data_IF_612112486571
#
_entry.id   IF_612112486571
#
_cell.length_a   1.000
_cell.length_b   1.000
_cell.length_c   1.000
_cell.angle_alpha   90.00
_cell.angle_beta   90.00
_cell.angle_gamma   90.00
#
_symmetry.space_group_name_H-M   'P 1'
#
loop_
_entity.id
_entity.type
_entity.pdbx_description
1 polymer ?
#
# COMPACT_ATOMS: atom_id res chain seq x y z
N UNK A 1 17.79 -2.66 13.88
CA UNK A 1 18.36 -3.81 13.23
C UNK A 1 17.85 -4.25 11.92
N UNK A 2 18.21 -3.12 11.15
CA UNK A 2 18.29 -3.07 9.63
C UNK A 2 19.65 -3.27 8.72
N UNK A 3 20.41 -3.50 9.39
CA UNK A 3 22.14 -3.20 8.74
C UNK A 3 22.23 -3.90 7.78
N UNK A 4 21.39 -5.11 8.23
CA UNK A 4 21.91 -6.71 7.58
C UNK A 4 21.29 -6.80 5.83
N UNK A 5 20.42 -5.95 6.05
CA UNK A 5 19.72 -6.17 4.40
C UNK A 5 20.10 -5.55 3.39
N UNK A 6 20.86 -4.19 3.64
CA UNK A 6 21.34 -3.84 2.70
C UNK A 6 22.70 -4.22 1.55
N UNK A 7 23.25 -4.78 2.74
CA UNK A 7 24.59 -5.64 2.26
C UNK A 7 24.47 -6.54 1.14
N UNK A 8 22.99 -7.08 1.07
CA UNK A 8 22.49 -8.11 0.12
C UNK A 8 21.59 -7.73 -1.21
N UNK A 9 21.49 -6.32 -0.60
CA UNK A 9 20.83 -5.67 -1.80
C UNK A 9 21.20 -5.74 -3.56
N UNK A 10 20.71 -5.91 -4.46
CA UNK A 10 21.54 -5.29 -5.78
C UNK A 10 21.65 -4.18 -6.25
N UNK A 11 22.14 -3.43 -6.95
CA UNK A 11 21.81 -2.63 -7.56
C UNK A 11 20.96 -2.13 -8.63
N UNK A 12 19.97 -1.11 -8.58
CA UNK A 12 18.88 -0.90 -9.87
C UNK A 12 19.18 -1.69 -10.97
N UNK A 13 20.60 -0.74 -11.08
CA UNK A 13 21.26 -1.44 -12.74
C UNK A 13 21.46 -3.29 -13.50
N UNK A 14 21.63 -4.28 -11.68
CA UNK A 14 21.87 -5.31 -12.25
C UNK A 14 20.83 -5.87 -11.98
N UNK A 15 19.40 -5.63 -11.64
CA UNK A 15 17.99 -6.07 -11.68
C UNK A 15 18.05 -7.33 -12.66
N UNK A 16 17.94 -8.56 -12.28
CA UNK A 16 17.69 -9.60 -13.18
C UNK A 16 16.40 -9.51 -13.74
N UNK A 17 15.36 -8.51 -13.37
CA UNK A 17 14.44 -8.11 -13.87
C UNK A 17 13.70 -6.80 -13.99
N UNK A 18 14.06 -5.98 -15.20
CA UNK A 18 14.48 -4.65 -15.36
C UNK A 18 12.94 -3.97 -15.36
N UNK A 19 11.38 -5.04 -15.50
CA UNK A 19 10.26 -4.62 -15.46
C UNK A 19 10.14 -4.01 -13.70
N UNK A 20 10.93 -4.48 -12.88
CA UNK A 20 10.55 -4.19 -11.70
C UNK A 20 10.80 -2.75 -11.25
N UNK A 21 11.43 -1.80 -12.22
CA UNK A 21 11.35 -0.23 -12.01
C UNK A 21 9.92 0.39 -12.60
N UNK A 22 9.99 -0.45 -13.19
CA UNK A 22 8.37 0.07 -14.16
C UNK A 22 6.88 -0.26 -13.43
N UNK A 23 6.76 -0.91 -12.45
CA UNK A 23 5.53 -1.67 -11.88
C UNK A 23 5.38 -0.69 -10.92
N UNK A 24 4.25 -0.47 -10.94
CA UNK A 24 2.99 0.94 -9.88
C UNK A 24 2.88 -0.49 -8.82
N UNK A 25 4.06 -0.31 -7.82
CA UNK A 25 3.86 -1.03 -6.97
C UNK A 25 2.78 -0.17 -5.82
N UNK A 26 2.92 0.84 -5.54
CA UNK A 26 2.04 2.29 -4.93
C UNK A 26 0.57 1.33 -4.95
N UNK A 27 0.11 0.68 -6.05
CA UNK A 27 -1.76 0.43 -6.42
C UNK A 27 -1.90 -0.65 -5.94
N UNK A 28 -0.42 -2.00 -6.02
CA UNK A 28 -0.76 -2.98 -5.82
C UNK A 28 -0.71 -3.67 -4.33
N UNK A 29 -1.30 -4.68 -4.01
CA UNK A 29 -0.99 -5.53 -2.45
C UNK A 29 0.19 -6.54 -2.75
N UNK A 30 0.38 -6.75 -1.73
CA UNK A 30 1.63 -8.12 -2.16
C UNK A 30 1.66 -8.94 -2.97
N UNK A 31 0.79 -9.76 -3.13
CA UNK A 31 0.70 -10.77 -4.00
C UNK A 31 0.65 -10.43 -5.67
N UNK A 32 -0.20 -9.12 -5.47
CA UNK A 32 -0.58 -8.53 -6.98
C UNK A 32 1.00 -7.88 -7.75
N UNK A 33 1.69 -7.09 -6.78
CA UNK A 33 2.97 -6.64 -7.26
C UNK A 33 4.57 -7.39 -7.83
N UNK A 34 4.20 -8.45 -7.14
CA UNK A 34 4.95 -9.65 -8.02
C UNK A 34 4.62 -10.38 -9.25
N UNK A 35 3.72 -10.60 -9.31
CA UNK A 35 2.78 -10.57 -10.60
C UNK A 35 2.65 -10.08 -11.13
N UNK A 36 2.27 -8.35 -11.32
CA UNK A 36 2.42 -7.43 -11.95
C UNK A 36 4.12 -7.41 -12.72
N UNK A 37 5.19 -7.27 -11.64
CA UNK A 37 6.51 -7.41 -12.78
C UNK A 37 6.40 -8.62 -13.74
N UNK A 38 6.50 -10.43 -13.37
CA UNK A 38 5.92 -11.09 -14.39
C UNK A 38 5.61 -10.66 -15.40
N UNK A 39 4.16 -10.03 -15.28
CA UNK A 39 3.29 -9.55 -16.60
C UNK A 39 4.17 -8.23 -17.37
N UNK A 40 4.75 -7.17 -16.73
CA UNK A 40 5.39 -6.87 -17.65
C UNK A 40 6.74 -6.95 -18.20
N UNK A 41 7.68 -8.16 -17.56
CA UNK A 41 8.68 -8.87 -18.04
C UNK A 41 8.46 -9.60 -19.19
N UNK A 42 7.26 -10.67 -19.20
CA UNK A 42 6.57 -11.21 -20.84
C UNK A 42 5.88 -10.39 -21.62
N UNK A 43 4.87 -9.76 -21.01
CA UNK A 43 4.19 -8.66 -22.34
C UNK A 43 4.24 -7.15 -22.31
N UNK A 44 5.66 -6.67 -21.68
CA UNK A 44 5.94 -5.61 -21.83
C UNK A 44 5.49 -4.21 -20.71
N UNK A 45 6.18 -2.96 -20.67
CA UNK A 45 5.21 -1.93 -19.45
C UNK A 45 4.63 -1.63 -19.27
N UNK A 46 3.78 -1.41 -18.45
CA UNK A 46 2.33 -1.49 -17.82
C UNK A 46 1.25 -2.45 -18.57
N UNK A 47 1.70 -4.06 -18.84
CA UNK A 47 0.61 -5.11 -18.53
C UNK A 47 -0.14 -4.97 -17.40
N UNK A 48 0.82 -5.03 -15.92
CA UNK A 48 0.08 -4.86 -14.76
C UNK A 48 -1.13 -3.88 -14.65
N UNK A 49 -1.09 -2.82 -14.90
CA UNK A 49 -2.18 -1.49 -15.61
C UNK A 49 -3.39 -2.59 -15.13
N UNK A 50 -3.58 -3.67 -16.28
CA UNK A 50 -4.95 -4.74 -16.61
C UNK A 50 -5.64 -5.63 -15.38
N UNK A 51 -5.02 -5.64 -14.49
CA UNK A 51 -5.25 -5.85 -12.94
C UNK A 51 -6.47 -4.63 -12.73
N UNK A 52 -6.47 -3.73 -13.12
CA UNK A 52 -7.60 -2.83 -12.96
C UNK A 52 -8.61 -2.45 -13.44
N UNK A 53 -8.50 -3.79 -14.24
CA UNK A 53 -10.25 -4.15 -15.63
C UNK A 53 -11.34 -4.43 -14.50
N UNK A 54 -10.66 -4.67 -13.24
CA UNK A 54 -11.59 -5.47 -12.18
C UNK A 54 -11.83 -4.29 -10.92
N UNK A 55 -13.05 -3.97 -10.65
CA UNK A 55 -13.50 -3.35 -9.56
C UNK A 55 -14.23 -3.86 -8.96
N UNK A 56 -13.90 -4.43 -7.91
CA UNK A 56 -14.68 -4.96 -6.80
C UNK A 56 -14.52 -4.78 -4.88
N UNK A 57 -15.85 -4.55 -4.71
CA UNK A 57 -16.00 -4.33 -3.18
C UNK A 57 -15.80 -5.98 -2.39
N UNK A 58 -16.08 -7.11 -3.17
CA UNK A 58 -15.99 -8.27 -2.43
C UNK A 58 -15.46 -8.45 -1.44
N UNK A 59 -16.34 -8.79 -0.23
CA UNK A 59 -15.26 -9.63 1.16
C UNK A 59 -16.04 -10.85 1.31
N UNK A 60 -14.95 -11.50 2.38
CA UNK A 60 -14.70 -12.71 2.44
C UNK A 60 -14.61 -12.53 3.98
N UNK A 61 -14.93 -14.06 4.56
CA UNK A 61 -14.71 -13.92 6.14
C UNK A 61 -13.55 -14.08 6.60
N UNK A 62 -12.70 -13.19 7.73
CA UNK A 62 -11.87 -13.72 8.22
C UNK A 62 -11.42 -14.51 9.32
N UNK A 63 -10.00 -15.27 9.13
CA UNK A 63 -10.16 -16.06 10.17
C UNK A 63 -10.48 -16.22 11.58
N UNK A 64 -10.18 -14.49 12.29
CA UNK A 64 -9.84 -13.98 13.50
C UNK A 64 -11.66 -13.23 13.52
N UNK A 65 -12.56 -13.71 12.50
CA UNK A 65 -14.29 -13.20 12.85
C UNK A 65 -14.55 -12.00 12.23
N UNK A 66 -13.55 -11.02 11.76
CA UNK A 66 -14.06 -9.92 11.21
C UNK A 66 -13.72 -10.34 9.61
N UNK A 67 -14.46 -9.96 8.97
CA UNK A 67 -14.26 -10.19 7.42
C UNK A 67 -13.15 -8.76 6.91
N UNK A 68 -13.13 -9.16 5.69
CA UNK A 68 -11.63 -8.85 4.93
C UNK A 68 -12.26 -8.46 3.30
N UNK A 69 -11.25 -7.67 3.04
CA UNK A 69 -11.68 -7.11 1.67
C UNK A 69 -10.29 -7.92 0.87
N UNK A 70 -9.50 -8.31 1.46
CA UNK A 70 -8.03 -9.28 0.94
C UNK A 70 -8.58 -10.10 0.20
N UNK A 71 -8.61 -10.84 -0.88
CA UNK A 71 -9.22 -11.98 -1.46
C UNK A 71 -7.91 -13.05 -1.04
N UNK A 72 -8.68 -14.48 -1.24
CA UNK A 72 -8.22 -15.82 -0.98
C UNK A 72 -6.43 -15.95 -1.84
N UNK A 73 -5.22 -16.03 -1.94
CA UNK A 73 -4.50 -16.34 -2.91
C UNK A 73 -5.05 -17.25 -4.51
N UNK A 74 -5.86 -18.00 -4.08
CA UNK A 74 -6.26 -19.03 -4.65
C UNK A 74 -7.56 -17.48 -5.99
N UNK A 75 -7.63 -16.66 -5.46
CA UNK A 75 -8.81 -15.77 -6.38
C UNK A 75 -8.05 -14.77 -6.96
N UNK A 76 -6.83 -14.77 -5.79
CA UNK A 76 -5.77 -13.34 -6.71
C UNK A 76 -5.19 -14.03 -7.91
N UNK A 77 -4.62 -15.09 -8.15
CA UNK A 77 -3.94 -16.19 -9.44
C UNK A 77 -5.19 -16.09 -10.17
N UNK A 78 -5.94 -16.80 -10.05
CA UNK A 78 -7.07 -16.65 -11.18
C UNK A 78 -8.01 -14.90 -11.79
N UNK A 79 -7.64 -14.22 -11.48
CA UNK A 79 -7.49 -12.89 -11.95
C UNK A 79 -6.50 -12.96 -12.25
N UNK A 80 -5.17 -12.64 -12.07
CA UNK A 80 -3.81 -12.27 -12.32
C UNK A 80 -3.92 -13.34 -13.89
N UNK A 81 -4.39 -14.81 -13.82
CA UNK A 81 -4.45 -15.69 -15.42
C UNK A 81 -5.53 -14.70 -16.37
N UNK A 82 -6.41 -14.40 -15.68
CA UNK A 82 -7.62 -13.43 -16.97
C UNK A 82 -6.82 -12.01 -17.16
N UNK A 83 -6.25 -11.18 -16.64
CA UNK A 83 -5.84 -9.41 -16.54
C UNK A 83 -4.39 -9.49 -17.03
N UNK A 84 -3.66 -10.69 -17.16
CA UNK A 84 -2.34 -10.24 -16.80
C UNK A 84 -1.81 -11.43 -17.99
N UNK A 85 -2.65 -12.04 -18.31
CA UNK A 85 -2.21 -12.80 -19.63
C UNK A 85 -1.13 -13.66 -18.94
N UNK A 86 -1.23 -14.20 -17.95
CA UNK A 86 -0.18 -15.34 -17.09
C UNK A 86 -1.18 -16.48 -17.01
N UNK A 87 -0.22 -18.04 -16.80
CA UNK A 87 -0.52 -18.79 -16.83
C UNK A 87 0.17 -19.53 -15.33
N UNK A 88 -0.65 -20.25 -14.17
CA UNK A 88 0.10 -21.59 -13.88
C UNK A 88 0.27 -22.80 -14.18
N UNK A 89 1.88 -22.26 -14.25
CA UNK A 89 2.25 -24.59 -14.99
C UNK A 89 2.11 -25.28 -13.93
N UNK A 90 2.58 -25.02 -12.59
CA UNK A 90 2.75 -25.75 -11.42
C UNK A 90 2.81 -25.28 -10.00
N UNK A 91 2.10 -25.83 -9.33
CA UNK A 91 2.43 -25.79 -7.50
C UNK A 91 2.37 -26.81 -6.55
N UNK A 92 3.51 -26.41 -5.98
CA UNK A 92 3.93 -27.52 -5.06
C UNK A 92 4.26 -26.66 -3.42
N UNK A 93 4.32 -26.94 -2.71
CA UNK A 93 4.87 -26.75 -1.21
C UNK A 93 6.12 -27.06 -1.00
N UNK A 94 7.39 -26.31 -0.71
CA UNK A 94 8.53 -26.90 -0.22
C UNK A 94 9.07 -26.04 0.69
N UNK A 95 9.73 -27.14 0.94
CA UNK A 95 10.60 -26.17 2.13
C UNK A 95 11.90 -25.37 1.34
N UNK A 96 12.62 -24.16 1.91
CA UNK A 96 13.81 -23.69 2.05
C UNK A 96 14.80 -24.67 1.53
N UNK A 97 15.05 -25.47 2.45
CA UNK A 97 16.22 -26.55 1.89
C UNK A 97 15.57 -27.40 0.44
N UNK A 98 14.71 -27.57 -0.02
CA UNK A 98 14.18 -27.89 -0.84
C UNK A 98 14.16 -27.47 -2.05
N UNK A 99 14.39 -25.96 -1.63
CA UNK A 99 14.43 -25.17 -3.35
C UNK A 99 15.31 -25.47 -3.96
N UNK A 100 16.35 -26.12 -4.27
CA UNK A 100 17.52 -26.51 -5.26
C UNK A 100 16.89 -27.77 -6.20
N UNK A 101 15.70 -28.40 -5.17
CA UNK A 101 15.19 -29.55 -6.23
C UNK A 101 13.62 -29.19 -7.37
N UNK A 102 13.52 -28.14 -7.05
CA UNK A 102 11.90 -27.49 -6.96
C UNK A 102 12.16 -26.41 -8.39
N UNK A 103 13.15 -25.77 -8.47
CA UNK A 103 13.48 -24.57 -9.43
C UNK A 103 14.10 -25.08 -10.13
N UNK A 104 13.56 -24.76 -11.58
CA UNK A 104 14.70 -24.58 -12.84
C UNK A 104 15.49 -22.90 -13.05
N UNK A 105 16.84 -23.29 -13.12
CA UNK A 105 17.62 -22.10 -13.56
C UNK A 105 16.96 -21.57 -14.96
N UNK A 106 17.18 -20.56 -14.63
CA UNK A 106 16.75 -19.37 -15.82
C UNK A 106 15.94 -18.64 -15.86
N UNK A 107 14.67 -19.75 -14.93
CA UNK A 107 13.04 -19.07 -15.16
C UNK A 107 12.78 -18.27 -13.66
N UNK A 108 11.45 -17.40 -13.56
CA UNK A 108 11.12 -16.82 -12.13
C UNK A 108 10.41 -17.28 -11.84
N UNK A 109 10.31 -18.29 -10.65
CA UNK A 109 9.40 -18.49 -9.93
C UNK A 109 8.14 -17.20 -8.79
N UNK A 110 7.16 -17.64 -9.01
CA UNK A 110 6.24 -17.13 -8.15
C UNK A 110 6.27 -17.13 -6.25
N UNK A 111 6.70 -17.09 -5.47
CA UNK A 111 6.81 -17.88 -4.20
C UNK A 111 5.66 -17.11 -3.50
N UNK A 112 5.56 -17.84 -2.14
CA UNK A 112 4.34 -17.29 -0.87
C UNK A 112 4.69 -17.71 -0.16
N UNK A 113 5.77 -17.06 0.88
CA UNK A 113 5.79 -17.42 2.41
C UNK A 113 5.42 -16.93 3.68
N UNK A 114 5.79 -16.88 4.73
CA UNK A 114 5.76 -16.04 5.87
C UNK A 114 6.77 -15.17 5.96
N UNK A 115 6.11 -13.68 5.70
CA UNK A 115 6.88 -12.41 6.16
C UNK A 115 7.89 -12.23 7.20
N UNK A 116 7.47 -13.15 8.39
CA UNK A 116 8.30 -13.10 9.73
C UNK A 116 9.35 -13.57 9.50
N UNK A 117 9.70 -14.61 8.54
CA UNK A 117 11.28 -14.88 8.29
C UNK A 117 11.82 -14.83 7.31
N UNK A 118 11.45 -13.67 6.60
CA UNK A 118 11.77 -12.59 5.53
C UNK A 118 12.97 -11.29 5.23
N UNK A 119 13.94 -11.22 5.69
CA UNK A 119 15.29 -10.54 6.39
C UNK A 119 15.16 -9.18 5.48
N UNK A 120 14.69 -8.95 4.00
CA UNK A 120 14.29 -7.91 3.60
C UNK A 120 13.13 -7.10 3.89
N UNK A 121 12.09 -7.46 4.76
CA UNK A 121 10.89 -6.86 4.84
C UNK A 121 11.26 -6.33 6.22
N UNK A 122 10.33 -5.16 6.24
CA UNK A 122 9.98 -4.71 8.13
C UNK A 122 9.26 -5.97 9.11
N UNK A 123 8.76 -6.44 8.15
CA UNK A 123 7.42 -7.54 8.86
C UNK A 123 8.77 -8.47 9.43
N UNK A 124 10.24 -8.63 9.41
CA UNK A 124 10.94 -9.58 9.66
C UNK A 124 11.46 -9.33 11.16
N UNK A 125 10.73 -10.56 11.94
CA UNK A 125 10.66 -10.71 13.29
C UNK A 125 9.45 -10.06 13.61
N UNK A 126 9.02 -9.72 13.24
CA UNK A 126 7.62 -8.21 13.81
C UNK A 126 6.29 -9.13 13.64
N UNK A 127 6.03 -9.64 12.36
CA UNK A 127 4.77 -10.12 12.14
C UNK A 127 4.68 -11.58 11.74
N UNK A 128 3.87 -12.06 11.54
CA UNK A 128 3.48 -13.50 10.86
C UNK A 128 2.48 -12.69 9.90
N UNK A 129 2.42 -12.80 8.87
CA UNK A 129 1.43 -12.92 6.99
C UNK A 129 2.49 -13.22 6.01
N UNK A 130 1.35 -13.81 5.22
CA UNK A 130 1.39 -14.28 3.54
C UNK A 130 2.20 -13.28 3.29
N UNK A 131 3.40 -13.62 2.11
CA UNK A 131 3.92 -12.80 1.79
C UNK A 131 4.25 -13.10 0.00
N UNK A 132 4.66 -12.12 -1.01
CA UNK A 132 4.46 -12.73 -2.22
C UNK A 132 6.07 -12.38 -2.69
N UNK A 133 6.94 -12.83 -3.16
CA UNK A 133 8.28 -12.39 -3.89
C UNK A 133 8.69 -13.76 -5.43
N UNK A 134 9.04 -12.85 -6.04
CA UNK A 134 9.93 -13.92 -6.67
C UNK A 134 11.26 -14.52 -6.79
N UNK A 135 11.32 -15.54 -7.27
CA UNK A 135 12.63 -16.15 -6.86
C UNK A 135 13.09 -16.64 -7.74
N UNK A 136 14.92 -16.45 -8.26
CA UNK A 136 14.97 -16.97 -9.75
C UNK A 136 16.43 -17.63 -8.87
N UNK A 137 16.52 -19.17 -9.27
CA UNK A 137 17.73 -19.91 -8.94
C UNK A 137 19.13 -19.65 -10.14
N UNK A 138 20.06 -19.95 -9.20
CA UNK A 138 21.72 -19.35 -9.68
C UNK A 138 21.48 -20.37 -11.09
N UNK A 139 22.29 -19.08 -12.33
CA UNK A 139 23.01 -20.25 -13.61
C UNK A 139 23.77 -21.46 -13.07
N UNK A 140 23.88 -22.18 -13.61
CA UNK A 140 24.64 -23.24 -13.08
C UNK A 140 25.00 -23.64 -11.54
N UNK A 141 26.33 -23.90 -11.57
CA UNK A 141 26.24 -24.63 -10.16
C UNK A 141 26.44 -23.81 -9.18
N UNK A 142 26.19 -22.13 -9.37
CA UNK A 142 26.00 -21.25 -8.23
C UNK A 142 25.11 -21.88 -7.31
N UNK A 143 25.50 -20.83 -6.01
CA UNK A 143 24.73 -21.17 -4.86
C UNK A 143 23.90 -19.43 -4.06
N UNK A 144 24.22 -18.80 -5.71
CA UNK A 144 23.53 -17.25 -5.19
C UNK A 144 22.23 -17.52 -5.81
N UNK A 145 21.06 -17.50 -5.03
CA UNK A 145 19.84 -17.16 -5.41
C UNK A 145 19.41 -15.61 -5.35
N UNK A 146 18.42 -15.47 -6.42
CA UNK A 146 18.07 -13.94 -6.40
C UNK A 146 16.20 -13.79 -5.84
N UNK A 147 16.32 -12.96 -4.43
CA UNK A 147 14.87 -12.78 -4.50
C UNK A 147 14.49 -11.49 -5.29
N UNK A 148 13.37 -11.07 -5.72
CA UNK A 148 13.01 -10.31 -6.19
C UNK A 148 11.51 -9.47 -5.08
N UNK A 149 11.72 -8.41 -4.71
CA UNK A 149 10.30 -8.25 -4.24
C UNK A 149 9.67 -6.71 -4.63
N UNK A 150 8.31 -6.55 -5.58
CA UNK A 150 7.79 -5.12 -6.09
C UNK A 150 7.20 -4.44 -5.03
N UNK A 151 7.36 -5.26 -3.18
CA UNK A 151 6.00 -4.64 -2.93
C UNK A 151 6.37 -2.99 -2.48
N UNK A 152 5.54 -2.19 -2.11
CA UNK A 152 5.54 -1.13 -1.51
C UNK A 152 4.98 -0.63 -0.26
N UNK A 153 5.31 -0.52 0.95
CA UNK A 153 4.71 -0.18 1.81
C UNK A 153 5.16 0.58 3.09
N UNK A 154 4.49 1.36 3.32
CA UNK A 154 4.85 2.05 4.81
C UNK A 154 4.82 1.16 5.96
N UNK A 155 5.59 0.90 6.79
CA UNK A 155 4.99 0.27 7.92
C UNK A 155 5.57 0.87 9.58
N UNK A 156 4.99 0.46 10.47
CA UNK A 156 5.37 0.76 11.46
C UNK A 156 6.78 0.22 12.20
N UNK A 157 7.40 -0.47 11.31
CA UNK A 157 8.65 -1.29 11.55
C UNK A 157 9.53 -0.72 10.84
N UNK A 158 9.55 0.13 9.71
CA UNK A 158 9.72 0.66 8.74
C UNK A 158 9.46 0.41 7.67
N UNK A 159 10.16 0.96 6.07
CA UNK A 159 9.35 0.84 4.68
C UNK A 159 9.81 -0.38 4.26
N UNK A 160 8.96 -1.16 3.69
CA UNK A 160 9.10 -1.90 2.31
C UNK A 160 9.29 -0.85 1.29
N UNK A 161 9.96 -1.43 0.16
CA UNK A 161 10.61 -0.93 -0.89
C UNK A 161 10.77 -2.12 -2.32
N UNK A 162 10.35 -1.91 -3.09
CA UNK A 162 10.89 -3.02 -4.59
C UNK A 162 12.31 -2.74 -3.99
N UNK A 163 12.64 -4.06 -4.95
CA UNK A 163 14.19 -4.38 -4.47
C UNK A 163 14.91 -5.79 -5.26
N UNK A 164 15.53 -6.07 -5.22
CA UNK A 164 16.28 -7.43 -5.49
C UNK A 164 17.54 -7.58 -4.61
N UNK A 165 17.35 -8.79 -4.07
CA UNK A 165 18.39 -9.26 -2.94
C UNK A 165 18.85 -10.24 -3.44
N UNK A 166 20.01 -10.78 -3.17
CA UNK A 166 21.37 -12.28 -3.27
C UNK A 166 21.00 -12.98 -2.24
N UNK A 167 20.47 -14.05 -1.91
CA UNK A 167 20.56 -14.98 -0.73
C UNK A 167 21.60 -16.30 -1.41
N UNK A 168 22.13 -16.77 -0.23
CA UNK A 168 22.51 -18.13 -0.62
C UNK A 168 21.34 -19.27 0.17
N UNK A 169 21.77 -20.91 -0.51
CA UNK A 169 20.50 -21.88 -0.17
C UNK A 169 20.73 -21.74 1.36
N UNK A 170 21.83 -21.44 2.56
CA UNK A 170 21.21 -21.69 3.92
C UNK A 170 20.53 -20.83 4.08
N UNK A 171 21.25 -19.36 3.36
CA UNK A 171 19.91 -17.89 3.97
C UNK A 171 18.56 -18.29 3.56
N UNK A 172 18.02 -19.36 2.69
CA UNK A 172 16.76 -19.58 2.09
C UNK A 172 16.25 -20.55 2.67
N UNK A 173 17.00 -21.49 3.85
CA UNK A 173 16.24 -22.47 4.79
C UNK A 173 15.66 -21.79 5.47
N UNK A 174 15.67 -20.45 6.22
CA UNK A 174 14.94 -19.87 7.31
C UNK A 174 13.80 -19.76 7.11
N UNK A 175 13.30 -19.72 5.22
CA UNK A 175 12.07 -19.56 4.79
C UNK A 175 10.72 -20.35 5.44
N UNK A 176 11.16 -21.11 6.22
CA UNK A 176 9.67 -22.00 6.12
C UNK A 176 9.41 -23.14 5.55
N UNK A 177 8.29 -23.13 5.17
CA UNK A 177 7.18 -23.53 3.90
C UNK A 177 6.98 -22.14 3.35
N UNK A 178 7.20 -23.06 1.83
CA UNK A 178 7.14 -22.08 0.56
C UNK A 178 5.99 -22.89 -0.10
N UNK A 179 4.97 -21.92 -0.49
CA UNK A 179 4.20 -22.02 -1.55
C UNK A 179 5.10 -21.32 -2.89
N UNK A 180 5.15 -22.73 -3.81
CA UNK A 180 5.63 -22.32 -4.95
C UNK A 180 4.75 -22.14 -6.36
N UNK A 181 5.22 -21.23 -7.29
CA UNK A 181 4.29 -21.67 -8.23
C UNK A 181 5.02 -21.17 -9.43
N UNK A 182 5.29 -22.14 -10.87
CA UNK A 182 5.42 -22.11 -11.48
C UNK A 182 4.63 -21.59 -12.58
N UNK A 183 5.19 -20.09 -13.41
CA UNK A 183 4.22 -19.33 -13.68
C UNK A 183 4.88 -18.73 -15.35
N UNK A 184 4.13 -18.94 -16.33
CA UNK A 184 4.63 -19.21 -18.09
C UNK A 184 3.56 -17.94 -18.35
N UNK A 185 3.86 -17.15 -19.41
CA UNK A 185 2.96 -16.19 -20.68
C UNK A 185 1.91 -16.78 -21.00
N UNK A 186 0.95 -16.84 -21.07
CA UNK A 186 -0.33 -16.82 -22.26
C UNK A 186 -0.19 -16.89 -23.41
N UNK A 187 -0.12 -17.12 -24.49
CA UNK A 187 -0.19 -16.52 -25.62
C UNK A 187 -2.30 -15.30 -25.33
N UNK A 188 -1.89 -13.94 -26.11
CA UNK A 188 -3.17 -13.39 -25.93
C UNK A 188 -2.09 -11.62 -25.73
N UNK A 189 -0.80 -11.64 -25.47
CA UNK A 189 -0.52 -10.69 -24.87
C UNK A 189 -0.93 -9.09 -25.96
N UNK A 190 -1.63 -8.41 -25.55
CA UNK A 190 -2.65 -7.26 -25.81
C UNK A 190 -4.01 -6.87 -25.93
N UNK A 191 -4.90 -8.05 -25.91
CA UNK A 191 -5.42 -7.61 -25.87
C UNK A 191 -6.26 -7.04 -24.05
N UNK A 192 -6.64 -5.91 -24.14
CA UNK A 192 -7.31 -4.91 -22.96
C UNK A 192 -8.18 -5.86 -22.44
N UNK A 193 -8.72 -6.37 -21.10
CA UNK A 193 -9.10 -6.96 -20.17
C UNK A 193 -10.66 -6.19 -20.46
N UNK A 194 -11.87 -6.93 -20.39
CA UNK A 194 -12.92 -6.44 -20.27
C UNK A 194 -13.30 -5.59 -19.20
N UNK A 195 -14.07 -4.49 -19.03
CA UNK A 195 -14.21 -4.25 -17.18
C UNK A 195 -15.19 -4.52 -17.05
N UNK A 196 -14.91 -4.81 -15.65
CA UNK A 196 -15.83 -5.28 -14.36
C UNK A 196 -16.14 -4.90 -12.88
N UNK A 197 -16.88 -4.54 -12.75
CA UNK A 197 -17.62 -3.51 -12.04
C UNK A 197 -18.60 -4.43 -11.42
N UNK A 198 -18.17 -4.98 -9.76
CA UNK A 198 -18.78 -5.61 -8.92
C UNK A 198 -18.98 -4.67 -7.63
N UNK A 199 -20.34 -4.60 -7.28
CA UNK A 199 -20.62 -4.12 -6.12
C UNK A 199 -21.83 -4.99 -5.23
N UNK A 200 -21.04 -6.17 -4.48
CA UNK A 200 -21.68 -7.23 -3.92
C UNK A 200 -22.40 -6.37 -3.08
N UNK A 201 -23.69 -6.53 -2.26
CA UNK A 201 -23.77 -6.00 -0.89
C UNK A 201 -23.01 -6.32 0.56
N UNK A 202 -22.58 -4.83 0.89
CA UNK A 202 -22.15 -4.40 2.05
C UNK A 202 -22.49 -4.51 3.30
N UNK A 203 -23.86 -4.61 3.82
CA UNK A 203 -24.43 -4.51 5.18
C UNK A 203 -23.63 -5.51 6.14
N UNK A 204 -23.92 -6.26 5.71
CA UNK A 204 -22.99 -7.62 6.47
C UNK A 204 -21.66 -7.80 7.04
N UNK A 205 -20.93 -7.08 5.83
CA UNK A 205 -19.33 -6.65 6.52
C UNK A 205 -19.63 -4.88 7.39
N UNK A 206 -20.00 -4.11 6.73
CA UNK A 206 -19.63 -2.87 7.92
C UNK A 206 -20.62 -3.15 8.97
N UNK A 207 -21.93 -4.26 8.69
CA UNK A 207 -22.58 -4.79 10.20
C UNK A 207 -21.74 -5.45 11.65
N UNK A 208 -20.30 -6.34 10.43
CA UNK A 208 -19.74 -6.48 11.39
C UNK A 208 -18.41 -6.59 12.36
N UNK A 209 -17.81 -4.59 11.66
CA UNK A 209 -17.38 -4.25 12.10
C UNK A 209 -18.10 -3.15 13.24
N UNK A 210 -19.16 -3.03 13.01
CA UNK A 210 -20.06 -2.30 14.45
C UNK A 210 -20.32 -2.98 15.73
N UNK A 211 -20.25 -4.77 15.60
CA UNK A 211 -20.37 -5.85 16.45
C UNK A 211 -19.16 -5.76 16.73
N UNK A 212 -18.30 -5.70 16.59
CA UNK A 212 -16.58 -6.15 16.77
C UNK A 212 -16.56 -5.14 18.17
N UNK A 213 -15.91 -6.31 19.09
CA UNK A 213 -16.23 -5.57 20.69
C UNK A 213 -14.59 -4.99 20.51
N UNK A 214 -13.73 -6.13 20.57
CA UNK A 214 -12.29 -5.49 20.33
C UNK A 214 -12.38 -4.81 19.28
N UNK A 215 -12.66 -3.23 19.49
CA UNK A 215 -12.31 -2.12 18.46
C UNK A 215 -10.43 -2.16 18.07
N UNK A 216 -9.83 -2.18 19.38
CA UNK A 216 -8.15 -2.13 18.27
C UNK A 216 -7.78 -3.30 16.86
N UNK A 217 -8.20 -4.38 17.15
CA UNK A 217 -8.63 -5.42 16.45
C UNK A 217 -9.72 -5.11 15.06
N UNK A 218 -10.88 -4.59 15.50
CA UNK A 218 -11.60 -4.35 14.10
C UNK A 218 -11.17 -2.65 13.63
N UNK A 219 -10.35 -1.65 14.24
CA UNK A 219 -9.52 -0.95 13.02
C UNK A 219 -8.73 -1.14 12.79
N UNK A 220 -7.70 -2.03 13.36
CA UNK A 220 -6.70 -2.77 12.55
C UNK A 220 -6.90 -3.44 11.38
N UNK A 221 -7.79 -4.05 11.27
CA UNK A 221 -8.85 -4.82 9.89
C UNK A 221 -9.09 -3.58 9.06
N UNK A 222 -9.91 -2.95 9.09
CA UNK A 222 -10.56 -1.86 8.79
C UNK A 222 -9.48 -1.36 8.16
N UNK A 223 -8.28 -0.86 8.81
CA UNK A 223 -7.11 -0.18 8.29
C UNK A 223 -6.82 -0.99 7.02
N UNK A 224 -6.38 -1.64 6.99
CA UNK A 224 -6.17 -3.12 6.04
C UNK A 224 -6.93 -2.93 4.80
N UNK A 225 -8.23 -3.10 4.76
CA UNK A 225 -9.39 -3.26 3.88
C UNK A 225 -9.44 -1.80 3.11
N UNK A 226 -9.12 -0.55 3.82
CA UNK A 226 -9.30 1.08 3.47
C UNK A 226 -8.15 1.10 2.45
N UNK A 227 -7.44 0.72 2.61
CA UNK A 227 -6.25 0.65 2.02
C UNK A 227 -5.99 -0.05 0.85
N UNK A 228 -6.80 -1.24 1.05
CA UNK A 228 -6.84 -2.27 -0.46
C UNK A 228 -8.14 -1.91 -1.12
N UNK A 229 -8.79 -1.78 -0.79
CA UNK A 229 -9.99 -0.43 -1.23
C UNK A 229 -9.66 0.83 -2.16
N UNK A 230 -9.05 1.51 -1.73
CA UNK A 230 -8.44 2.99 -1.88
C UNK A 230 -7.20 2.17 -3.25
N UNK A 231 -6.39 1.54 -2.98
CA UNK A 231 -5.67 1.06 -4.01
C UNK A 231 -6.21 0.67 -5.16
N UNK A 232 -7.02 -0.03 -5.06
CA UNK A 232 -8.02 -1.06 -6.14
C UNK A 232 -8.92 0.06 -7.19
N UNK A 233 -9.26 0.98 -6.25
CA UNK A 233 -9.81 1.70 -7.05
C UNK A 233 -8.77 3.20 -8.10
N UNK A 234 -7.92 3.24 -7.22
CA UNK A 234 -7.12 4.35 -7.97
C UNK A 234 -6.41 3.47 -9.10
N UNK A 235 -5.86 2.27 -9.25
CA UNK A 235 -5.71 1.20 -9.94
C UNK A 235 -6.79 0.69 -11.65
N UNK A 236 -7.60 0.85 -10.84
CA UNK A 236 -9.28 1.13 -11.69
C UNK A 236 -9.41 2.41 -12.64
N UNK A 237 -9.00 3.13 -11.81
CA UNK A 237 -9.61 4.69 -12.35
C UNK A 237 -8.14 4.90 -13.54
N UNK A 238 -6.94 4.51 -13.46
CA UNK A 238 -6.03 4.46 -14.07
C UNK A 238 -5.94 3.46 -15.25
N UNK A 239 -6.04 2.24 -14.92
CA UNK A 239 -7.00 1.48 -16.04
C UNK A 239 -8.28 2.14 -16.85
N UNK A 240 -8.98 2.39 -17.18
CA UNK A 240 -10.41 3.39 -17.10
C UNK A 240 -10.18 4.64 -17.98
N UNK A 241 -9.00 5.60 -17.39
CA UNK A 241 -8.75 6.72 -18.55
C UNK A 241 -7.29 6.53 -19.01
N UNK A 242 -6.48 5.60 -19.05
CA UNK A 242 -5.46 5.14 -19.81
C UNK A 242 -4.47 6.51 -19.32
N UNK A 243 -4.76 7.46 -18.17
CA UNK A 243 -3.67 8.58 -17.78
C UNK A 243 -4.30 9.01 -16.65
N UNK A 244 -4.52 10.22 -16.36
CA UNK A 244 -5.07 10.86 -14.89
C UNK A 244 -6.49 10.59 -15.50
N UNK A 245 -7.03 10.17 -14.44
CA UNK A 245 -8.97 10.39 -14.01
C UNK A 245 -9.00 11.79 -14.23
N UNK A 246 -10.64 11.68 -14.57
CA UNK A 246 -11.20 13.33 -14.56
C UNK A 246 -11.32 14.30 -12.65
N UNK A 247 -11.56 14.97 -12.77
CA UNK A 247 -12.00 15.67 -11.43
C UNK A 247 -12.75 15.03 -10.54
N UNK A 248 -14.05 14.70 -10.84
CA UNK A 248 -14.75 13.70 -9.98
C UNK A 248 -14.44 12.95 -9.85
N UNK A 249 -13.57 11.69 -10.43
CA UNK A 249 -12.69 10.54 -10.05
C UNK A 249 -12.02 10.77 -9.06
N UNK A 250 -11.26 11.72 -9.50
CA UNK A 250 -9.57 12.37 -8.77
C UNK A 250 -10.54 12.46 -7.51
N UNK A 251 -11.28 13.48 -6.91
CA UNK A 251 -11.74 14.24 -5.71
C UNK A 251 -12.73 12.79 -4.95
N UNK A 252 -12.79 11.81 -5.71
CA UNK A 252 -13.25 10.40 -4.98
C UNK A 252 -12.35 9.64 -4.86
N UNK A 253 -11.05 9.48 -4.95
CA UNK A 253 -10.27 9.14 -4.89
C UNK A 253 -9.73 9.83 -3.75
N UNK A 254 -9.40 10.65 -3.65
CA UNK A 254 -8.72 11.48 -2.31
C UNK A 254 -9.70 11.61 -1.14
N UNK A 255 -11.14 11.39 -1.41
CA UNK A 255 -11.87 10.95 0.06
C UNK A 255 -11.44 9.71 0.18
N UNK A 256 -11.59 8.64 -0.52
CA UNK A 256 -10.76 7.51 -0.33
C UNK A 256 -9.44 7.24 0.41
N UNK A 257 -8.12 7.99 0.32
CA UNK A 257 -7.06 8.43 0.73
C UNK A 257 -7.35 8.72 2.18
N UNK A 258 -8.32 10.19 2.34
CA UNK A 258 -8.94 10.49 3.95
C UNK A 258 -9.25 9.56 4.46
N UNK A 259 -9.96 8.60 4.31
CA UNK A 259 -10.63 7.58 4.58
C UNK A 259 -9.22 6.79 5.41
N UNK A 260 -8.45 6.59 4.64
CA UNK A 260 -7.48 5.15 4.41
C UNK A 260 -6.94 5.92 6.00
N UNK A 261 -6.03 6.99 6.01
CA UNK A 261 -5.60 8.08 6.85
C UNK A 261 -6.80 8.06 8.24
N UNK A 262 -7.66 8.51 8.15
CA UNK A 262 -8.41 8.20 9.51
C UNK A 262 -8.95 6.78 10.12
N UNK A 263 -8.68 6.06 9.49
CA UNK A 263 -8.89 4.16 10.11
C UNK A 263 -7.76 4.21 10.61
N UNK A 264 -6.46 4.33 10.41
CA UNK A 264 -5.22 4.10 10.78
C UNK A 264 -4.87 5.15 11.88
N UNK A 265 -4.94 6.09 11.67
CA UNK A 265 -5.41 7.55 13.10
C UNK A 265 -6.18 6.90 14.48
N UNK A 266 -7.23 6.47 14.04
CA UNK A 266 -8.41 5.88 14.67
C UNK A 266 -7.77 4.63 15.19
N UNK A 267 -6.97 3.61 14.37
CA UNK A 267 -6.58 2.22 15.02
C UNK A 267 -5.45 2.77 16.40
N UNK A 268 -4.53 3.78 15.37
CA UNK A 268 -3.78 3.92 17.13
C UNK A 268 -3.83 4.86 17.92
N UNK A 269 -5.02 5.33 17.92
CA UNK A 269 -5.47 5.77 19.11
C UNK A 269 -6.24 5.34 19.94
N UNK A 270 -6.75 4.03 19.40
CA UNK A 270 -7.42 2.94 20.56
C UNK A 270 -6.38 2.10 20.97
N UNK A 271 -5.39 1.71 20.45
CA UNK A 271 -4.05 1.03 20.28
C UNK A 271 -3.39 1.65 21.69
N UNK A 272 -3.36 3.06 22.27
CA UNK A 272 -2.90 3.58 22.85
C UNK A 272 -4.21 4.00 24.26
N UNK A 273 -5.00 2.95 24.10
CA UNK A 273 -6.46 3.48 25.18
C UNK A 273 -6.78 4.61 25.13
N UNK A 274 -7.02 5.23 24.38
CA UNK A 274 -7.78 6.35 23.93
C UNK A 274 -9.08 6.43 22.84
N UNK A 275 -10.04 7.40 23.13
CA UNK A 275 -11.21 6.92 22.17
C UNK A 275 -11.44 6.60 21.13
N UNK A 276 -12.32 6.12 20.23
CA UNK A 276 -12.06 6.31 19.10
C UNK A 276 -13.01 6.68 18.45
N UNK A 277 -12.38 8.06 17.22
CA UNK A 277 -13.41 8.87 16.70
C UNK A 277 -14.30 8.15 15.73
N UNK A 278 -15.65 8.78 15.97
CA UNK A 278 -16.84 8.74 15.25
C UNK A 278 -16.62 8.22 13.71
N UNK A 279 -18.10 7.59 13.45
CA UNK A 279 -17.91 7.69 11.88
C UNK A 279 -17.24 7.14 10.62
N UNK A 280 -16.55 6.36 11.48
CA UNK A 280 -15.42 5.63 10.69
C UNK A 280 -16.58 4.77 9.64
N UNK A 281 -17.32 3.56 10.00
CA UNK A 281 -18.08 2.89 9.38
C UNK A 281 -19.01 3.61 8.42
N UNK A 282 -19.51 4.62 8.81
CA UNK A 282 -20.55 5.05 7.89
C UNK A 282 -19.97 6.18 7.09
N UNK A 283 -19.14 6.45 7.21
CA UNK A 283 -17.58 7.25 5.86
C UNK A 283 -17.87 5.94 5.22
N UNK A 284 -16.91 5.06 5.23
CA UNK A 284 -17.19 3.69 4.34
C UNK A 284 -18.07 3.83 3.67
N UNK A 285 -19.23 3.04 4.57
CA UNK A 285 -20.12 2.77 3.49
C UNK A 285 -20.70 4.27 2.67
N UNK A 286 -20.62 5.23 3.19
CA UNK A 286 -20.71 6.46 1.77
C UNK A 286 -20.27 6.32 0.94
N UNK A 287 -18.62 5.76 0.82
CA UNK A 287 -17.93 5.70 0.30
C UNK A 287 -18.12 4.67 -1.06
N UNK A 288 -18.40 3.51 -0.75
CA UNK A 288 -19.14 2.16 -1.02
C UNK A 288 -20.24 2.44 -1.84
N UNK A 289 -21.14 3.67 -1.45
CA UNK A 289 -22.39 3.86 -2.55
C UNK A 289 -21.75 4.77 -3.12
N UNK A 290 -21.13 5.67 -3.19
CA UNK A 290 -20.43 6.53 -3.99
C UNK A 290 -19.85 5.96 -5.00
N UNK A 291 -19.30 4.87 -4.99
CA UNK A 291 -18.66 4.08 -6.08
C UNK A 291 -19.49 3.91 -7.15
N UNK A 292 -20.67 3.52 -6.96
CA UNK A 292 -21.86 3.37 -8.05
C UNK A 292 -22.08 4.27 -8.80
N UNK A 293 -22.41 5.60 -8.48
CA UNK A 293 -21.98 6.88 -9.32
C UNK A 293 -20.73 7.07 -10.25
N UNK A 294 -19.61 7.52 -9.83
CA UNK A 294 -18.32 7.47 -9.90
C UNK A 294 -17.57 6.58 -10.72
N UNK A 295 -17.99 5.22 -10.95
CA UNK A 295 -17.20 4.15 -11.71
C UNK A 295 -18.82 3.55 -12.46
N UNK A 296 -19.74 4.57 -12.84
CA UNK A 296 -20.70 3.83 -13.35
C UNK A 296 -19.88 3.40 -14.69
N UNK A 297 -20.65 2.50 -15.58
CA UNK A 297 -20.39 1.87 -17.13
C UNK A 297 -19.81 2.93 -17.92
N UNK A 298 -18.35 2.67 -17.63
CA UNK A 298 -17.41 4.05 -18.14
C UNK A 298 -17.46 3.64 -19.77
N UNK A 299 -18.68 4.80 -20.39
CA UNK A 299 -18.02 4.38 -21.88
C UNK A 299 -17.17 5.18 -21.88
N UNK A 300 -15.91 4.88 -22.46
CA UNK A 300 -14.80 6.18 -22.63
C UNK A 300 -15.40 7.15 -23.32
N UNK A 301 -15.19 8.02 -22.31
CA UNK A 301 -14.98 9.92 -23.15
C UNK A 301 -13.55 10.37 -23.07
N UNK A 302 -12.41 10.73 -24.11
CA UNK A 302 -11.30 11.50 -23.50
C UNK A 302 -11.45 12.72 -23.07
N UNK A 303 -10.55 12.85 -21.67
CA UNK A 303 -10.59 14.58 -21.36
C UNK A 303 -9.81 15.52 -22.17
N UNK A 304 -10.93 17.06 -21.33
CA UNK A 304 -9.97 17.82 -22.07
C UNK A 304 -9.35 18.64 -20.76
N UNK A 305 -8.18 18.99 -20.73
CA UNK A 305 -7.62 20.16 -19.49
C UNK A 305 -7.57 21.19 -19.21
N UNK A 306 -7.78 22.03 -18.41
CA UNK A 306 -7.45 23.15 -17.94
C UNK A 306 -6.98 23.46 -16.89
N UNK A 307 -6.44 24.90 -16.82
CA UNK A 307 -5.36 25.22 -15.69
C UNK A 307 -5.85 25.78 -14.65
N UNK A 308 -4.65 25.93 -13.68
CA UNK A 308 -4.36 25.96 -12.42
C UNK A 308 -4.52 28.02 -11.76
N UNK A 309 -4.96 28.26 -10.54
CA UNK A 309 -4.86 29.39 -10.11
C UNK A 309 -4.49 29.18 -8.44
N UNK A 310 -3.50 30.00 -7.69
CA UNK A 310 -3.12 30.36 -6.47
C UNK A 310 -3.69 31.22 -5.76
N UNK A 311 -3.39 31.29 -4.66
CA UNK A 311 -3.53 32.30 -3.65
C UNK A 311 -2.60 32.50 -2.89
N UNK A 312 -2.38 33.48 -2.12
CA UNK A 312 -1.48 34.40 -0.98
C UNK A 312 -1.47 33.87 0.07
N UNK A 313 -0.32 34.34 0.51
CA UNK A 313 -0.35 34.32 2.52
C UNK A 313 -0.41 35.52 2.73
N UNK A 314 -0.83 35.26 4.42
CA UNK A 314 -0.82 36.40 5.48
C UNK A 314 -0.17 35.58 6.90
N UNK A 315 0.38 35.95 7.53
CA UNK A 315 1.19 35.43 8.66
C UNK A 315 0.76 36.31 10.02
N UNK A 316 0.70 35.32 11.34
CA UNK A 316 1.34 35.69 12.66
C UNK A 316 1.34 33.89 13.36
N UNK A 317 1.46 34.53 14.28
CA UNK A 317 3.08 34.45 15.09
C UNK A 317 3.58 33.62 15.44
N UNK A 318 5.39 33.86 16.03
CA UNK A 318 6.10 33.11 15.99
C UNK A 318 6.70 32.01 17.29
N UNK A 319 5.86 31.10 17.15
CA UNK A 319 5.61 30.71 18.60
C UNK A 319 5.45 28.75 18.13
N UNK A 320 4.06 29.10 17.49
CA UNK A 320 3.83 27.40 17.37
C UNK A 320 4.31 27.15 16.20
N UNK A 321 5.08 27.96 15.43
CA UNK A 321 5.71 27.62 13.77
C UNK A 321 7.10 26.53 14.21
N UNK A 322 7.60 27.16 15.41
CA UNK A 322 8.57 27.05 15.61
C UNK A 322 8.84 25.14 15.90
N UNK A 323 7.92 25.26 17.28
CA UNK A 323 7.43 23.81 17.63
C UNK A 323 7.18 23.07 16.65
N UNK A 324 6.51 23.12 15.24
CA UNK A 324 5.52 22.52 14.78
C UNK A 324 7.02 21.77 13.78
N UNK A 325 7.72 22.75 13.35
CA UNK A 325 8.72 22.26 12.76
C UNK A 325 10.01 21.75 13.42
N UNK A 326 10.18 21.88 14.90
CA UNK A 326 10.86 20.86 15.72
C UNK A 326 10.48 19.70 15.27
N UNK A 327 9.31 19.28 15.37
CA UNK A 327 8.72 17.81 15.60
C UNK A 327 8.29 17.69 14.63
N UNK A 328 8.18 18.09 13.30
CA UNK A 328 8.28 17.43 11.90
C UNK A 328 9.91 17.01 11.47
N UNK A 329 10.71 18.21 12.01
CA UNK A 329 12.49 17.64 11.53
C UNK A 329 12.64 16.37 12.74
N UNK A 330 12.03 16.61 14.30
CA UNK A 330 12.33 14.80 15.20
C UNK A 330 11.87 13.88 14.11
N UNK A 331 10.40 13.80 13.78
CA UNK A 331 10.41 12.38 13.15
C UNK A 331 11.09 12.25 11.63
N UNK A 332 11.15 13.60 10.59
CA UNK A 332 11.75 13.07 9.64
C UNK A 332 13.49 12.98 9.72
N UNK A 333 13.80 13.28 10.60
CA UNK A 333 15.42 13.46 10.83
C UNK A 333 15.97 14.61 10.22
N UNK A 334 15.75 15.88 10.27
CA UNK A 334 16.27 17.07 9.31
C UNK A 334 16.49 18.17 10.26
N UNK A 335 16.68 19.18 9.64
CA UNK A 335 17.05 20.39 10.40
C UNK A 335 15.73 20.96 10.24
N UNK A 336 15.44 21.64 11.41
CA UNK A 336 14.17 22.38 12.15
C UNK A 336 14.58 23.61 10.79
N UNK A 337 15.65 24.47 10.55
CA UNK A 337 15.66 25.49 10.00
C UNK A 337 15.51 25.48 8.58
N UNK A 338 15.65 24.37 8.02
CA UNK A 338 15.07 24.12 6.64
C UNK A 338 13.96 23.76 6.27
N UNK A 339 12.70 24.24 7.22
CA UNK A 339 11.55 23.93 7.16
C UNK A 339 10.72 25.36 7.45
N UNK A 340 10.38 25.92 5.96
CA UNK A 340 9.42 26.87 5.82
C UNK A 340 7.97 26.67 5.91
N UNK A 341 7.35 27.35 6.40
CA UNK A 341 6.03 27.62 6.12
C UNK A 341 5.20 26.95 5.19
N UNK A 342 5.86 27.11 3.85
CA UNK A 342 5.30 26.75 2.69
C UNK A 342 5.44 25.46 2.05
N UNK A 343 6.78 24.71 2.94
CA UNK A 343 6.72 23.48 2.99
C UNK A 343 6.40 22.30 2.63
N UNK A 344 6.12 21.73 1.24
CA UNK A 344 5.16 20.72 1.10
C UNK A 344 5.89 19.27 1.91
N UNK A 345 5.61 18.73 2.50
CA UNK A 345 6.17 17.91 3.64
C UNK A 345 6.03 16.65 2.48
N UNK A 346 5.87 16.24 1.55
CA UNK A 346 5.62 15.35 0.52
C UNK A 346 6.96 15.09 -0.21
N UNK A 347 8.18 16.42 -0.41
CA UNK A 347 8.96 16.41 -0.79
C UNK A 347 10.29 16.42 0.23
N UNK A 348 9.66 16.42 1.35
CA UNK A 348 11.13 16.20 2.60
C UNK A 348 11.59 14.76 2.39
N UNK A 349 12.34 14.50 2.20
CA UNK A 349 13.27 13.28 2.52
C UNK A 349 12.56 12.54 4.05
N UNK A 350 12.29 11.39 3.81
CA UNK A 350 11.73 10.02 4.94
C UNK A 350 9.90 10.72 5.05
N UNK A 351 9.73 11.53 4.80
CA UNK A 351 7.93 11.97 4.52
C UNK A 351 7.70 10.66 4.19
N UNK A 352 6.01 10.38 4.86
CA UNK A 352 5.28 9.30 4.75
C UNK A 352 3.68 9.38 5.23
N UNK A 353 2.98 8.92 5.42
CA UNK A 353 1.47 8.89 5.91
C UNK A 353 1.60 8.65 7.59
N UNK A 354 2.37 7.84 7.48
CA UNK A 354 2.89 7.07 9.39
C UNK A 354 3.83 8.03 9.61
N UNK A 355 4.34 8.48 9.27
CA UNK A 355 5.40 9.77 9.69
C UNK A 355 4.60 11.34 10.23
N UNK A 356 3.73 11.10 9.08
CA UNK A 356 2.49 12.26 9.58
C UNK A 356 1.67 12.04 10.82
N UNK A 357 1.46 10.90 10.87
CA UNK A 357 0.72 10.69 12.25
C UNK A 357 1.65 10.51 13.65
N UNK A 358 2.94 10.17 13.32
CA UNK A 358 4.16 10.26 14.55
C UNK A 358 4.29 12.20 14.69
N UNK A 359 4.36 12.67 13.65
CA UNK A 359 4.07 14.08 13.68
C UNK A 359 2.97 14.80 14.50
N UNK A 360 1.65 14.77 14.50
CA UNK A 360 0.66 14.76 14.70
C UNK A 360 0.74 14.59 16.21
N UNK A 361 0.70 12.99 16.94
CA UNK A 361 1.20 12.56 17.84
C UNK A 361 2.10 13.04 18.63
N UNK A 362 3.02 13.85 18.74
CA UNK A 362 4.13 14.45 19.17
C UNK A 362 3.63 15.75 19.36
N UNK A 363 3.31 16.60 18.36
CA UNK A 363 2.76 17.46 18.32
C UNK A 363 1.35 17.28 19.36
N UNK A 364 0.40 16.67 19.46
CA UNK A 364 -0.52 16.41 20.83
C UNK A 364 0.09 16.64 21.69
N UNK A 365 0.96 15.24 21.82
CA UNK A 365 1.62 14.97 23.06
C UNK A 365 2.42 16.22 23.94
N UNK A 366 3.42 16.68 22.87
CA UNK A 366 4.00 18.49 23.23
C UNK A 366 3.19 19.46 23.67
N UNK A 367 2.01 19.66 22.85
CA UNK A 367 1.22 21.14 23.31
C UNK A 367 0.39 20.79 24.64
N UNK A 368 -0.34 19.31 24.93
CA UNK A 368 -1.14 19.53 25.49
C UNK A 368 -2.90 19.49 24.98
N UNK A 369 -2.51 19.60 23.82
CA UNK A 369 -3.78 19.41 22.86
C UNK A 369 -4.26 18.35 22.26
N UNK A 370 -5.80 18.37 21.87
CA UNK A 370 -6.21 17.07 21.35
C UNK A 370 -6.63 18.17 19.61
N UNK A 371 -6.63 17.23 18.66
CA UNK A 371 -6.75 17.86 17.47
C UNK A 371 -7.88 17.52 16.90
N UNK A 372 -8.89 18.10 16.35
CA UNK A 372 -10.19 17.33 15.88
C UNK A 372 -9.86 16.36 14.47
N UNK A 373 -10.38 15.58 14.33
CA UNK A 373 -10.32 14.87 13.55
C UNK A 373 -10.92 15.31 11.96
N UNK A 374 -11.69 16.44 12.21
CA UNK A 374 -12.51 17.07 11.01
C UNK A 374 -11.51 18.09 10.73
N UNK A 375 -10.17 18.16 11.05
CA UNK A 375 -9.28 19.42 11.12
C UNK A 375 -7.89 18.48 10.37
N UNK A 376 -8.20 17.19 10.60
CA UNK A 376 -6.25 16.22 9.93
C UNK A 376 -6.78 15.75 8.64
N UNK A 377 -7.41 16.73 7.47
CA UNK A 377 -7.46 16.44 6.33
C UNK A 377 -6.07 16.76 5.40
N UNK A 378 -5.68 16.19 4.60
CA UNK A 378 -5.17 15.86 3.45
C UNK A 378 -4.25 17.32 3.37
N UNK A 379 -5.11 18.70 2.86
CA UNK A 379 -4.71 20.17 2.81
C UNK A 379 -4.32 20.62 4.19
N UNK A 380 -4.33 20.06 4.98
CA UNK A 380 -3.89 20.67 6.29
C UNK A 380 -3.00 19.77 6.60
N UNK A 381 -2.52 19.04 6.49
CA UNK A 381 -1.62 17.88 6.52
C UNK A 381 -0.03 17.69 5.82
N UNK A 382 -0.34 18.51 4.55
CA UNK A 382 0.72 18.75 3.57
C UNK A 382 1.91 19.69 3.70
N UNK A 383 1.26 20.36 4.54
CA UNK A 383 2.59 21.98 4.87
C UNK A 383 2.75 22.28 6.51
N UNK A 384 3.80 22.49 6.77
CA UNK A 384 3.95 23.16 8.00
C UNK A 384 3.19 23.76 8.74
N UNK A 385 2.75 24.99 7.63
CA UNK A 385 1.49 26.08 7.76
C UNK A 385 0.02 25.22 7.91
N UNK A 386 -0.17 24.28 7.29
CA UNK A 386 -1.83 23.56 7.53
C UNK A 386 -1.26 22.83 9.04
N UNK A 387 -0.58 22.45 9.40
CA UNK A 387 -0.28 21.89 10.59
C UNK A 387 -0.40 22.66 11.71
N UNK A 388 0.33 24.16 11.59
CA UNK A 388 0.02 25.42 12.38
C UNK A 388 -1.45 25.27 12.26
N UNK A 389 -2.27 25.35 11.26
CA UNK A 389 -3.90 25.40 11.81
C UNK A 389 -4.73 24.26 12.08
N UNK A 390 -3.97 23.32 12.15
CA UNK A 390 -4.62 22.23 12.85
C UNK A 390 -4.11 22.32 14.21
N UNK A 391 -3.09 22.61 14.66
CA UNK A 391 -2.56 23.25 16.22
C UNK A 391 -3.43 24.18 16.58
N UNK A 392 -4.01 25.44 16.04
CA UNK A 392 -4.44 26.31 16.75
C UNK A 392 -6.15 25.55 16.87
N UNK A 393 -6.82 25.02 15.81
CA UNK A 393 -7.77 24.79 15.75
C UNK A 393 -7.92 24.13 16.97
N UNK A 394 -7.03 23.17 17.29
CA UNK A 394 -6.91 21.95 18.26
C UNK A 394 -7.48 22.26 19.61
N UNK A 395 -7.89 21.30 20.85
CA UNK A 395 -8.55 21.74 22.02
C UNK A 395 -7.26 21.80 23.16
N UNK A 396 -7.49 22.40 23.94
CA UNK A 396 -6.57 21.90 25.52
C UNK A 396 -7.28 21.19 26.39
N UNK A 397 -6.54 20.37 26.40
CA UNK A 397 -6.44 18.81 27.43
C UNK A 397 -6.95 19.07 28.46
N UNK A 398 -7.22 20.42 29.43
CA UNK A 398 -6.84 20.44 30.37
C UNK A 398 -8.34 19.93 31.52
#
# INVERSE_FOLDING_TARGET
>A
MQHDSEDHRLPDAEHPLPALSGVRADLLDCVQSNLAVLADHFHGPGTHLNLGSKLSSRWYPGADGLPTVDPPLAEQLAEAERCLHLRVTGRGTVTGSGLPGAVEPGAPYYAVADAYEMPWLPYHRQRHMDHSFLLLAPEGSGDRWTVVDAYDNDTSWGAARPGAWTLTAKELTVLGDIELFGVAPRPGAGERPRLRVEHPPMDEYLAAFDRGSDREAVLHRLTGDAWLLARSRTLHARFVAGGAPDEETARHLELWNQLVTHTYVAYRRVARGRPEPPGLVERLAGLLDADRGVFRDTELTPAAAHPGRGDTADGAPDGVRDQVAEVVAAVLGGDPGALRADTDLRTVEGFSSFRMVDIIDRLEARLGIECDSDDLLPENLRSVEGLCRVVRGARSTR
#
